data_IF_173633117625
#
_entry.id   IF_173633117625
#
_cell.length_a   1.000
_cell.length_b   1.000
_cell.length_c   1.000
_cell.angle_alpha   90.00
_cell.angle_beta   90.00
_cell.angle_gamma   90.00
#
_symmetry.space_group_name_H-M   'P 1'
#
loop_
_entity.id
_entity.type
_entity.pdbx_description
1 polymer ?
#
# COMPACT_ATOMS: atom_id res chain seq x y z
N UNK A 1 25.23 -7.97 2.59
CA UNK A 1 24.94 -9.07 3.06
C UNK A 1 23.71 -9.54 3.94
N UNK A 2 23.55 -9.08 5.15
CA UNK A 2 22.64 -9.29 5.89
C UNK A 2 21.42 -8.98 5.87
N UNK A 3 21.32 -7.50 5.12
CA UNK A 3 19.75 -7.18 4.38
C UNK A 3 19.27 -7.61 3.56
N UNK A 4 20.25 -8.72 3.30
CA UNK A 4 19.58 -9.10 1.63
C UNK A 4 18.57 -10.52 2.12
N UNK A 5 19.21 -11.02 3.11
CA UNK A 5 18.27 -12.41 3.78
C UNK A 5 16.95 -12.38 3.81
N UNK A 6 16.16 -11.43 4.85
CA UNK A 6 14.90 -11.71 4.82
C UNK A 6 13.98 -11.04 3.61
N UNK A 7 14.96 -9.88 2.47
CA UNK A 7 14.20 -9.42 1.39
C UNK A 7 14.31 -10.92 0.20
N UNK A 8 15.40 -11.97 0.62
CA UNK A 8 15.17 -13.04 -0.50
C UNK A 8 14.09 -13.83 0.22
N UNK A 9 13.66 -14.22 1.38
CA UNK A 9 12.96 -15.35 1.56
C UNK A 9 11.51 -14.31 1.11
N UNK A 10 11.27 -13.29 1.80
CA UNK A 10 10.06 -12.36 0.81
C UNK A 10 9.79 -13.04 -0.15
N UNK A 11 10.68 -12.08 -1.11
CA UNK A 11 10.39 -12.36 -2.60
C UNK A 11 10.25 -13.74 -3.42
N UNK A 12 11.07 -14.91 -2.59
CA UNK A 12 10.66 -16.04 -2.53
C UNK A 12 8.98 -16.87 -2.56
N UNK A 13 8.61 -16.33 -1.78
CA UNK A 13 7.32 -16.67 -0.92
C UNK A 13 6.73 -15.81 -2.14
N UNK A 14 6.39 -14.65 -2.21
CA UNK A 14 5.92 -13.58 -3.25
C UNK A 14 5.98 -14.88 -4.76
N UNK A 15 6.98 -15.06 -5.14
CA UNK A 15 6.97 -15.52 -6.88
C UNK A 15 6.50 -16.98 -6.65
N UNK A 16 6.16 -17.34 -5.10
CA UNK A 16 5.76 -18.56 -5.24
C UNK A 16 4.44 -18.82 -4.71
N UNK A 17 3.86 -18.10 -4.64
CA UNK A 17 2.67 -17.75 -4.89
C UNK A 17 2.48 -17.15 -6.53
N UNK A 18 2.95 -16.04 -7.05
CA UNK A 18 2.35 -16.34 -8.18
C UNK A 18 3.08 -17.22 -9.14
N UNK A 19 3.67 -18.31 -9.23
CA UNK A 19 3.73 -19.26 -9.96
C UNK A 19 2.51 -20.50 -9.19
N UNK A 20 2.19 -20.41 -8.34
CA UNK A 20 1.00 -21.35 -7.80
C UNK A 20 -0.69 -20.81 -8.66
N UNK A 21 -0.36 -19.59 -8.35
CA UNK A 21 -2.11 -18.50 -9.08
C UNK A 21 -1.56 -19.12 -10.70
N UNK A 22 -0.32 -18.77 -11.39
CA UNK A 22 -0.57 -19.09 -12.74
C UNK A 22 -0.49 -20.44 -13.23
N UNK A 23 0.00 -21.19 -12.33
CA UNK A 23 0.14 -22.85 -12.56
C UNK A 23 -1.35 -23.12 -12.57
N UNK A 24 -2.23 -22.79 -11.52
CA UNK A 24 -3.72 -22.77 -11.33
C UNK A 24 -4.81 -22.19 -12.68
N UNK A 25 -3.90 -21.20 -13.49
CA UNK A 25 -4.58 -20.33 -14.66
C UNK A 25 -4.26 -20.59 -15.97
N UNK A 26 -3.79 -22.21 -15.87
CA UNK A 26 -3.11 -21.97 -17.55
C UNK A 26 -2.04 -21.11 -18.09
N UNK A 27 -1.13 -20.64 -16.96
CA UNK A 27 0.09 -20.15 -17.06
C UNK A 27 -0.14 -18.83 -18.10
N UNK A 28 -0.96 -18.04 -18.54
CA UNK A 28 -1.55 -16.76 -18.63
C UNK A 28 -1.50 -15.67 -17.82
N UNK A 29 -0.22 -14.71 -17.61
CA UNK A 29 -0.38 -13.56 -16.81
C UNK A 29 -1.48 -12.75 -16.74
N UNK A 30 -2.21 -12.89 -17.89
CA UNK A 30 -3.20 -11.78 -17.86
C UNK A 30 -4.34 -12.29 -17.08
N UNK A 31 -4.44 -13.69 -16.57
CA UNK A 31 -5.26 -14.32 -15.29
C UNK A 31 -4.99 -13.93 -14.64
N UNK A 32 -4.26 -13.31 -14.09
CA UNK A 32 -3.77 -12.82 -12.68
C UNK A 32 -4.22 -11.53 -12.38
N UNK A 33 -4.97 -11.05 -13.23
CA UNK A 33 -5.60 -9.69 -13.33
C UNK A 33 -7.06 -9.91 -12.91
N UNK A 34 -7.32 -10.69 -13.05
CA UNK A 34 -8.93 -11.05 -12.66
C UNK A 34 -9.45 -10.27 -13.61
N UNK A 35 -9.51 -10.39 -15.13
CA UNK A 35 -10.19 -9.33 -16.07
C UNK A 35 -12.06 -9.57 -15.73
N UNK A 36 -13.51 -8.51 -15.62
CA UNK A 36 -14.19 -8.46 -15.17
C UNK A 36 -15.14 -8.56 -16.32
N UNK A 37 -15.95 -9.18 -16.92
CA UNK A 37 -17.04 -9.47 -18.33
C UNK A 37 -17.79 -8.11 -18.35
N UNK A 38 -17.60 -7.28 -17.07
CA UNK A 38 -18.28 -6.00 -17.71
C UNK A 38 -17.71 -4.60 -17.90
N UNK A 39 -16.17 -4.15 -17.78
CA UNK A 39 -15.76 -3.67 -17.69
C UNK A 39 -14.96 -4.33 -19.37
N UNK A 40 -14.00 -5.37 -19.60
CA UNK A 40 -13.61 -5.83 -20.55
C UNK A 40 -14.33 -5.93 -22.07
N UNK A 41 -15.98 -6.25 -21.56
CA UNK A 41 -16.97 -6.52 -22.38
C UNK A 41 -17.93 -5.62 -22.74
N UNK A 42 -18.24 -4.54 -21.58
CA UNK A 42 -19.36 -4.04 -21.47
C UNK A 42 -20.89 -4.19 -21.39
N UNK A 43 -20.76 -5.54 -20.60
CA UNK A 43 -21.41 -6.47 -19.94
C UNK A 43 -22.13 -5.88 -18.74
N UNK A 44 -23.55 -5.51 -18.37
CA UNK A 44 -23.87 -4.65 -17.55
C UNK A 44 -23.72 -5.75 -16.08
N UNK A 45 -23.97 -6.54 -16.22
CA UNK A 45 -24.53 -7.85 -15.52
C UNK A 45 -23.11 -8.95 -15.39
N UNK A 46 -22.10 -8.61 -16.32
CA UNK A 46 -21.26 -9.21 -16.11
C UNK A 46 -20.10 -9.48 -14.74
N UNK A 47 -19.47 -10.12 -14.69
CA UNK A 47 -18.26 -10.16 -13.48
C UNK A 47 -17.99 -8.96 -13.85
N UNK A 48 -17.29 -8.34 -12.27
CA UNK A 48 -16.66 -6.75 -11.87
C UNK A 48 -15.73 -7.20 -12.47
N UNK A 49 -14.46 -8.28 -12.49
CA UNK A 49 -12.99 -8.47 -12.21
C UNK A 49 -12.91 -8.07 -10.99
N UNK A 50 -11.30 -7.74 -10.88
CA UNK A 50 -10.43 -7.26 -9.38
C UNK A 50 -9.84 -5.90 -10.18
N UNK A 51 -9.08 -5.36 -8.85
CA UNK A 51 -8.63 -3.91 -9.17
C UNK A 51 -7.72 -4.16 -10.19
N UNK A 52 -6.56 -5.25 -10.36
CA UNK A 52 -5.55 -5.23 -11.04
C UNK A 52 -5.88 -4.88 -12.57
N UNK A 53 -6.87 -4.95 -13.35
CA UNK A 53 -7.41 -4.90 -14.72
C UNK A 53 -7.31 -3.71 -14.68
N UNK A 54 -7.53 -2.50 -14.03
CA UNK A 54 -7.78 -1.36 -14.31
C UNK A 54 -5.92 -0.39 -14.83
N UNK A 55 -5.12 -1.50 -14.24
CA UNK A 55 -3.44 -1.29 -14.08
C UNK A 55 -3.25 -1.52 -15.60
N UNK A 56 -3.80 -2.64 -15.98
CA UNK A 56 -3.20 -3.19 -17.57
C UNK A 56 -3.84 -2.36 -18.15
N UNK A 57 -5.54 -2.28 -17.88
CA UNK A 57 -5.99 -1.16 -19.64
C UNK A 57 -5.31 -0.14 -19.33
N UNK A 58 -5.11 0.70 -18.42
CA UNK A 58 -4.20 2.01 -18.58
C UNK A 58 -2.32 2.23 -19.27
N UNK A 59 -1.86 0.97 -18.75
CA UNK A 59 -0.67 0.36 -19.22
C UNK A 59 -0.93 -0.20 -20.69
N UNK A 60 -1.98 -0.75 -21.17
CA UNK A 60 -2.26 -1.06 -23.09
C UNK A 60 -1.97 0.13 -23.49
N UNK A 61 -3.20 1.06 -22.71
CA UNK A 61 -3.37 2.57 -23.49
C UNK A 61 -3.28 3.48 -22.87
N UNK A 62 -2.23 4.30 -21.97
CA UNK A 62 -2.66 5.71 -21.30
C UNK A 62 -3.49 6.51 -21.78
N UNK A 63 -4.28 6.81 -22.83
CA UNK A 63 -4.92 7.54 -23.28
C UNK A 63 -6.25 7.76 -22.59
N UNK A 64 -6.80 8.52 -21.73
CA UNK A 64 -7.82 8.37 -21.12
C UNK A 64 -9.11 8.56 -22.25
N UNK A 65 -9.18 9.06 -23.12
CA UNK A 65 -10.57 8.77 -23.77
C UNK A 65 -11.04 7.23 -24.14
N UNK A 66 -9.78 7.05 -24.41
CA UNK A 66 -9.96 5.15 -25.30
C UNK A 66 -9.76 4.38 -23.90
N UNK A 67 -9.16 4.35 -22.97
CA UNK A 67 -9.51 3.60 -21.64
C UNK A 67 -10.44 4.03 -20.58
N UNK A 68 -11.00 4.89 -20.83
CA UNK A 68 -11.94 5.41 -19.37
C UNK A 68 -13.34 4.27 -19.54
N UNK A 69 -14.07 3.33 -20.73
CA UNK A 69 -14.92 3.21 -20.28
C UNK A 69 -14.79 1.69 -19.72
N UNK A 70 -13.34 1.56 -20.10
CA UNK A 70 -12.71 0.15 -19.33
C UNK A 70 -12.76 0.22 -17.69
N UNK A 71 -12.71 1.40 -17.17
CA UNK A 71 -12.53 1.64 -15.81
C UNK A 71 -13.68 2.06 -15.06
N UNK A 72 -13.83 1.61 -13.98
CA UNK A 72 -14.76 1.94 -12.90
C UNK A 72 -15.23 3.43 -12.21
N UNK A 73 -14.15 3.82 -11.71
CA UNK A 73 -13.52 5.16 -11.52
C UNK A 73 -12.66 6.00 -11.73
N UNK A 74 -12.75 6.59 -13.47
CA UNK A 74 -11.85 6.87 -14.00
C UNK A 74 -10.56 7.84 -13.55
N UNK A 75 -11.21 8.97 -12.69
CA UNK A 75 -9.81 9.67 -11.69
C UNK A 75 -9.76 8.87 -10.62
N UNK A 76 -9.79 7.91 -9.95
CA UNK A 76 -9.38 7.08 -9.05
C UNK A 76 -8.38 5.84 -9.12
N UNK A 77 -8.73 5.58 -10.28
CA UNK A 77 -7.51 4.53 -11.05
C UNK A 77 -6.32 5.54 -11.68
N UNK A 78 -6.72 6.56 -12.80
CA UNK A 78 -5.33 7.68 -12.96
C UNK A 78 -4.75 8.68 -12.05
N UNK A 79 -5.29 8.66 -11.06
CA UNK A 79 -4.62 8.94 -9.82
C UNK A 79 -2.98 8.19 -9.40
N UNK A 80 -3.56 6.62 -9.89
CA UNK A 80 -2.09 5.37 -9.14
C UNK A 80 -1.73 5.68 -10.63
N UNK A 81 -1.03 6.09 -11.50
CA UNK A 81 -0.93 6.31 -12.94
C UNK A 81 0.65 5.61 -12.72
N UNK A 82 1.63 5.75 -11.64
CA UNK A 82 3.17 4.97 -11.47
C UNK A 82 2.86 3.38 -12.15
N UNK A 83 2.31 2.91 -11.18
CA UNK A 83 2.73 1.45 -11.77
C UNK A 83 2.24 1.09 -12.99
N UNK A 84 0.73 1.38 -13.85
CA UNK A 84 0.87 1.63 -15.44
C UNK A 84 2.06 1.91 -16.55
N UNK A 85 2.82 3.30 -16.12
CA UNK A 85 3.17 3.69 -16.87
C UNK A 85 5.00 3.18 -16.51
N UNK A 86 5.59 2.36 -15.47
CA UNK A 86 6.72 1.70 -15.21
C UNK A 86 6.11 0.24 -16.09
N UNK A 87 4.86 -0.21 -15.95
CA UNK A 87 4.93 -1.71 -16.36
C UNK A 87 4.94 -1.07 -18.06
N UNK A 88 4.53 -0.22 -18.45
CA UNK A 88 3.95 0.07 -19.95
C UNK A 88 5.35 0.21 -20.20
N UNK A 89 6.97 1.07 -19.59
CA UNK A 89 7.98 1.20 -20.08
C UNK A 89 8.90 0.17 -19.82
N UNK A 90 9.01 -0.62 -19.08
CA UNK A 90 9.53 -2.21 -19.02
C UNK A 90 8.57 -3.15 -20.04
N UNK A 91 7.80 -3.06 -20.33
CA UNK A 91 6.92 -3.80 -22.04
C UNK A 91 7.88 -3.52 -23.00
N UNK A 92 8.80 -2.19 -23.01
CA UNK A 92 9.24 -1.72 -24.63
C UNK A 92 8.75 -2.18 -25.68
N UNK A 93 7.37 -1.37 -25.39
CA UNK A 93 6.31 -1.78 -26.56
C UNK A 93 5.38 -2.50 -27.16
N UNK A 94 5.37 -3.84 -26.27
CA UNK A 94 5.04 -4.92 -26.67
C UNK A 94 3.60 -5.41 -25.38
N UNK A 95 2.71 -5.23 -26.19
CA UNK A 95 1.41 -5.75 -25.11
C UNK A 95 1.27 -6.53 -24.46
N UNK A 96 2.03 -7.56 -25.33
CA UNK A 96 2.19 -9.13 -24.51
C UNK A 96 2.69 -9.15 -23.34
N UNK A 97 3.80 -8.58 -23.21
CA UNK A 97 4.52 -7.89 -22.02
C UNK A 97 4.41 -7.22 -20.63
N UNK A 98 3.11 -6.39 -21.10
CA UNK A 98 2.35 -5.93 -19.93
C UNK A 98 1.98 -6.60 -18.83
N UNK A 99 1.61 -8.01 -19.02
CA UNK A 99 0.95 -8.48 -18.05
C UNK A 99 2.65 -9.15 -16.90
N UNK A 100 3.50 -9.65 -17.69
CA UNK A 100 4.96 -9.70 -17.34
C UNK A 100 5.32 -8.75 -16.32
N UNK A 101 5.28 -7.50 -17.10
CA UNK A 101 6.05 -6.35 -16.48
C UNK A 101 5.22 -5.95 -15.16
N UNK A 102 3.77 -6.16 -14.99
CA UNK A 102 3.60 -5.75 -14.09
C UNK A 102 3.79 -6.33 -12.76
N UNK A 103 3.75 -8.00 -13.22
CA UNK A 103 4.23 -8.97 -12.13
C UNK A 103 5.72 -8.86 -11.66
N UNK A 104 6.45 -8.46 -12.88
CA UNK A 104 7.77 -8.05 -12.55
C UNK A 104 8.17 -6.86 -11.68
N UNK A 105 7.50 -5.59 -11.90
CA UNK A 105 7.75 -4.70 -11.19
C UNK A 105 7.50 -4.44 -9.55
N UNK A 106 5.82 -5.68 -9.48
CA UNK A 106 5.64 -5.84 -8.36
C UNK A 106 6.71 -6.86 -7.39
N UNK A 107 6.99 -7.64 -7.71
CA UNK A 107 8.30 -8.13 -7.02
C UNK A 107 9.65 -7.36 -6.64
N UNK A 108 9.88 -7.11 -7.74
CA UNK A 108 11.07 -5.83 -7.57
C UNK A 108 10.38 -4.85 -6.30
N UNK A 109 9.91 -4.38 -6.62
CA UNK A 109 9.31 -3.31 -5.37
C UNK A 109 9.36 -4.50 -4.14
N UNK A 110 8.49 -5.09 -4.25
CA UNK A 110 8.27 -6.49 -2.66
C UNK A 110 9.66 -6.64 -2.59
N UNK A 111 10.40 -6.71 -2.90
CA UNK A 111 12.05 -6.95 -2.30
C UNK A 111 12.57 -5.88 -1.99
N UNK A 112 12.58 -4.95 -2.37
CA UNK A 112 13.56 -3.75 -2.55
C UNK A 112 12.72 -2.75 -1.17
N UNK A 113 11.34 -2.98 -1.45
CA UNK A 113 10.96 -2.62 0.27
C UNK A 113 11.24 -3.42 1.77
N UNK A 114 11.21 -4.72 1.31
CA UNK A 114 11.53 -5.69 2.59
C UNK A 114 12.89 -5.35 2.91
N UNK A 115 14.17 -5.26 1.39
CA UNK A 115 15.18 -4.91 2.11
C UNK A 115 15.98 -3.59 2.83
N UNK A 116 14.70 -2.81 2.61
CA UNK A 116 15.06 -1.05 2.90
C UNK A 116 14.66 -1.09 4.72
N UNK A 117 13.43 -1.76 4.69
CA UNK A 117 13.03 -2.23 6.22
C UNK A 117 13.97 -3.04 6.86
N UNK A 118 14.47 -3.82 6.31
CA UNK A 118 15.84 -4.99 7.04
C UNK A 118 17.24 -4.19 7.18
N UNK A 119 17.21 -3.13 6.38
CA UNK A 119 18.34 -2.20 6.12
C UNK A 119 18.43 -0.99 7.13
N UNK A 120 17.09 -0.60 7.21
CA UNK A 120 16.90 0.94 8.63
C UNK A 120 16.66 -0.36 9.81
N UNK A 121 16.49 -1.53 10.18
CA UNK A 121 16.74 -2.21 11.42
C UNK A 121 18.03 -2.54 11.83
N UNK A 122 18.77 -2.60 11.13
CA UNK A 122 20.04 -2.69 10.54
C UNK A 122 20.91 -1.30 11.18
N UNK A 123 20.78 -0.30 10.56
CA UNK A 123 21.06 1.38 10.83
C UNK A 123 20.32 1.50 12.05
N UNK A 124 19.55 1.05 13.03
CA UNK A 124 18.87 0.62 14.21
C UNK A 124 19.70 -0.33 15.41
N UNK A 125 20.83 -0.87 14.80
CA UNK A 125 21.62 -2.09 15.85
C UNK A 125 20.25 -3.05 16.03
N UNK A 126 19.46 -3.16 15.13
CA UNK A 126 18.11 -4.39 15.51
C UNK A 126 18.33 -5.69 14.66
N UNK A 127 17.73 -6.56 14.80
CA UNK A 127 17.23 -8.10 14.18
C UNK A 127 17.07 -7.88 12.92
N UNK A 128 17.79 -8.03 11.86
CA UNK A 128 17.07 -7.45 10.68
C UNK A 128 16.13 -8.74 9.75
N UNK A 129 15.45 -9.64 10.31
CA UNK A 129 14.93 -10.58 10.43
C UNK A 129 13.23 -10.04 10.83
N UNK A 130 13.09 -8.89 11.57
CA UNK A 130 11.94 -8.34 12.06
C UNK A 130 11.59 -7.78 10.28
N UNK A 131 12.15 -7.28 9.30
CA UNK A 131 11.70 -7.05 8.14
C UNK A 131 10.10 -8.13 7.39
N UNK A 132 10.38 -9.47 8.17
CA UNK A 132 9.31 -10.33 7.61
C UNK A 132 7.97 -9.70 7.95
N UNK A 133 8.10 -9.39 9.23
CA UNK A 133 6.58 -8.73 9.30
C UNK A 133 6.45 -7.87 8.05
N UNK A 134 6.54 -7.11 7.40
CA UNK A 134 6.76 -6.38 6.32
C UNK A 134 6.87 -7.32 4.92
N UNK A 135 7.58 -7.86 5.43
CA UNK A 135 7.58 -8.61 3.81
C UNK A 135 6.68 -9.61 3.54
N UNK A 136 6.41 -10.69 4.48
CA UNK A 136 5.36 -11.55 4.77
C UNK A 136 4.00 -10.81 4.97
N UNK A 137 3.48 -9.88 5.02
CA UNK A 137 2.29 -9.21 4.97
C UNK A 137 1.43 -9.61 3.65
N UNK A 138 0.38 -10.26 4.26
CA UNK A 138 -0.42 -10.92 3.13
C UNK A 138 -0.70 -9.94 1.85
N UNK A 139 -1.12 -8.49 2.33
CA UNK A 139 -1.86 -7.30 1.57
C UNK A 139 -0.61 -6.81 0.84
N UNK A 140 0.27 -7.53 0.67
CA UNK A 140 2.00 -6.90 -0.06
C UNK A 140 1.90 -8.70 -1.10
N UNK A 141 1.92 -9.22 -0.59
CA UNK A 141 1.80 -10.77 -1.64
C UNK A 141 0.93 -10.69 -2.07
N UNK A 142 -0.31 -10.79 -1.94
CA UNK A 142 -1.87 -11.07 -2.27
C UNK A 142 -1.64 -9.89 -3.79
N UNK A 143 -0.91 -8.60 -3.28
CA UNK A 143 -1.23 -7.43 -4.48
C UNK A 143 -0.12 -7.89 -5.70
N UNK A 144 1.48 -8.45 -5.50
CA UNK A 144 1.38 -9.02 -6.12
C UNK A 144 0.68 -10.02 -7.55
N UNK A 145 0.41 -11.25 -6.91
CA UNK A 145 -0.01 -12.04 -7.81
C UNK A 145 -1.38 -11.38 -7.97
N UNK A 146 -1.92 -10.25 -7.99
CA UNK A 146 -3.20 -9.52 -9.08
C UNK A 146 -2.69 -8.15 -9.23
N UNK A 147 -1.58 -8.05 -9.42
CA UNK A 147 -0.96 -6.80 -10.29
C UNK A 147 -1.38 -5.36 -9.64
N UNK A 148 -1.31 -5.11 -8.43
CA UNK A 148 -2.14 -4.25 -7.71
C UNK A 148 -0.90 -3.05 -7.21
N UNK A 149 -1.27 -2.10 -7.12
CA UNK A 149 -0.39 -0.61 -7.03
C UNK A 149 0.59 -1.05 -4.95
N UNK A 150 -0.01 -1.73 -4.10
CA UNK A 150 0.88 -1.98 -2.79
C UNK A 150 1.97 -2.50 -3.00
N UNK A 151 2.67 -3.14 -3.15
CA UNK A 151 3.74 -3.51 -3.53
C UNK A 151 5.20 -2.21 -3.87
N UNK A 152 4.65 -1.57 -4.92
CA UNK A 152 4.86 -0.51 -5.63
C UNK A 152 4.97 0.89 -4.73
N UNK A 153 4.07 0.86 -4.60
CA UNK A 153 3.74 2.18 -3.12
C UNK A 153 4.23 1.93 -2.02
N UNK A 154 4.32 0.89 -1.32
CA UNK A 154 5.10 0.77 0.26
C UNK A 154 6.37 0.19 0.02
N UNK A 155 6.80 0.02 -1.01
CA UNK A 155 8.36 -0.54 -1.72
C UNK A 155 9.11 0.95 -1.90
N UNK A 156 8.64 1.76 -2.46
CA UNK A 156 8.61 3.34 -2.45
C UNK A 156 8.78 3.97 -1.27
N UNK A 157 8.04 3.72 -0.27
CA UNK A 157 7.42 4.73 1.09
C UNK A 157 8.61 3.90 1.82
N UNK A 158 9.12 2.83 1.84
CA UNK A 158 10.10 2.01 3.04
C UNK A 158 11.29 2.48 2.60
N UNK A 159 11.57 2.67 0.85
CA UNK A 159 12.90 3.60 0.57
C UNK A 159 12.98 4.80 0.87
N UNK A 160 12.43 5.72 0.39
CA UNK A 160 12.15 7.06 1.09
C UNK A 160 12.11 7.66 2.68
N UNK A 161 11.59 6.54 3.20
CA UNK A 161 12.10 6.01 5.15
C UNK A 161 13.65 6.14 5.54
N UNK A 162 14.48 5.05 4.48
CA UNK A 162 15.86 4.90 4.53
C UNK A 162 16.36 5.81 3.81
N UNK A 163 15.69 6.74 2.85
CA UNK A 163 16.56 7.70 2.20
C UNK A 163 16.64 8.96 3.12
N UNK A 164 15.45 8.78 4.30
CA UNK A 164 15.28 10.08 5.45
C UNK A 164 15.98 9.81 6.40
N UNK A 165 16.35 8.69 6.97
CA UNK A 165 16.75 8.18 8.35
C UNK A 165 18.54 8.53 7.83
N UNK A 166 18.81 8.42 6.52
CA UNK A 166 20.20 8.69 6.06
C UNK A 166 20.40 10.04 5.75
N UNK A 167 19.78 11.18 5.58
CA UNK A 167 19.75 12.30 5.36
C UNK A 167 19.68 12.71 3.90
N UNK A 168 19.17 11.86 3.03
CA UNK A 168 19.38 11.96 1.82
C UNK A 168 17.67 12.57 1.59
N UNK A 169 17.35 13.83 2.09
CA UNK A 169 16.24 14.66 1.90
C UNK A 169 15.57 14.46 0.22
N UNK A 170 16.29 14.88 -0.64
CA UNK A 170 16.05 14.88 -1.84
C UNK A 170 15.63 13.45 -2.67
N UNK A 171 16.23 12.58 -2.02
CA UNK A 171 15.76 11.23 -2.45
C UNK A 171 14.69 10.84 -2.05
N UNK A 172 14.75 11.00 -0.49
CA UNK A 172 13.20 10.67 0.21
C UNK A 172 12.27 11.56 -0.43
N UNK A 173 12.03 12.73 -0.35
CA UNK A 173 11.09 13.56 -1.26
C UNK A 173 10.37 12.81 -2.28
N UNK A 174 11.77 12.67 -3.42
CA UNK A 174 11.58 11.68 -4.61
C UNK A 174 10.53 10.39 -4.24
N UNK A 175 10.81 9.64 -3.51
CA UNK A 175 10.48 8.48 -3.12
C UNK A 175 9.03 8.59 -2.48
N UNK A 176 9.08 9.78 -2.03
CA UNK A 176 7.50 9.50 -1.31
C UNK A 176 6.48 9.99 -1.89
N UNK A 177 7.00 11.08 -3.24
CA UNK A 177 6.14 12.11 -4.03
C UNK A 177 5.73 10.40 -5.08
N UNK A 178 6.95 9.36 -5.76
CA UNK A 178 6.37 8.91 -6.30
C UNK A 178 5.20 7.47 -6.10
N UNK A 179 5.74 7.05 -4.22
CA UNK A 179 5.00 6.54 -3.46
C UNK A 179 3.23 6.80 -3.87
N UNK A 180 2.88 8.02 -3.67
CA UNK A 180 1.95 8.72 -3.73
C UNK A 180 0.93 8.42 -5.07
N UNK A 181 1.88 8.35 -6.34
CA UNK A 181 1.41 8.50 -7.58
C UNK A 181 1.61 6.86 -7.54
N UNK A 182 1.60 5.85 -7.10
CA UNK A 182 1.23 4.40 -7.14
C UNK A 182 0.36 4.01 -6.20
N UNK A 183 -0.12 4.69 -5.11
CA UNK A 183 -1.25 4.10 -4.16
C UNK A 183 -0.96 5.46 -3.00
N UNK A 184 -2.01 6.60 -3.01
CA UNK A 184 -2.51 7.62 -2.68
C UNK A 184 -2.43 7.29 -0.71
N UNK A 185 -2.75 6.08 -0.38
CA UNK A 185 -2.92 6.21 1.12
C UNK A 185 -1.43 6.34 1.62
N UNK A 186 -0.09 6.06 0.46
CA UNK A 186 1.12 6.69 1.35
C UNK A 186 1.84 8.33 1.34
N UNK A 187 0.54 8.61 1.10
CA UNK A 187 0.65 10.59 1.27
C UNK A 187 0.94 10.74 3.05
N UNK A 188 0.57 10.11 3.95
CA UNK A 188 0.91 9.49 5.20
C UNK A 188 1.53 9.68 5.54
N UNK A 189 2.85 8.71 4.88
CA UNK A 189 4.19 9.09 5.15
C UNK A 189 5.29 10.50 4.65
N UNK A 190 4.60 10.39 3.19
CA UNK A 190 5.00 12.32 2.88
C UNK A 190 5.07 13.39 3.92
N UNK A 191 3.43 13.67 4.28
CA UNK A 191 2.83 14.56 5.55
C UNK A 191 3.65 13.85 6.91
N UNK A 192 3.48 13.08 7.27
CA UNK A 192 4.83 12.99 8.32
C UNK A 192 6.13 13.07 8.24
N UNK A 193 6.80 12.68 7.15
CA UNK A 193 8.42 13.32 6.67
C UNK A 193 8.42 15.44 6.91
N UNK A 194 7.11 15.66 6.67
CA UNK A 194 7.02 17.04 5.96
C UNK A 194 7.04 17.34 7.62
N UNK A 195 6.10 17.18 8.19
CA UNK A 195 5.57 17.62 9.68
C UNK A 195 7.00 17.78 10.68
N UNK A 196 7.89 16.42 10.10
CA UNK A 196 9.27 16.20 11.07
C UNK A 196 9.97 17.43 10.82
N UNK A 197 10.51 17.23 9.47
CA UNK A 197 11.15 18.51 9.08
C UNK A 197 11.09 19.98 9.14
N UNK A 198 9.78 20.08 9.34
CA UNK A 198 9.07 21.26 9.93
C UNK A 198 9.26 21.72 11.11
N UNK A 199 8.95 20.54 12.00
CA UNK A 199 9.24 20.53 13.74
C UNK A 199 10.97 20.78 14.15
N UNK A 200 11.60 19.62 13.20
CA UNK A 200 13.39 19.69 13.89
C UNK A 200 13.94 21.22 12.94
N UNK A 201 13.15 21.99 12.78
CA UNK A 201 13.86 23.03 12.01
C UNK A 201 14.66 23.15 11.00
N UNK A 202 14.66 22.26 9.88
CA UNK A 202 15.48 21.94 9.06
C UNK A 202 14.85 23.08 7.88
N UNK A 203 16.46 23.20 7.53
CA UNK A 203 17.02 24.18 6.32
C UNK A 203 15.49 24.24 5.28
N UNK A 204 14.77 25.51 4.92
CA UNK A 204 14.12 26.06 4.42
C UNK A 204 14.12 25.29 3.13
N UNK A 205 15.19 24.82 2.51
CA UNK A 205 15.73 23.76 1.29
C UNK A 205 15.21 22.16 1.21
N UNK A 206 15.39 22.19 2.28
CA UNK A 206 14.77 20.88 2.65
C UNK A 206 13.31 20.29 2.40
N UNK A 207 12.62 21.17 3.11
CA UNK A 207 10.98 21.17 3.12
C UNK A 207 10.80 21.70 2.00
N UNK A 208 11.64 22.77 0.33
CA UNK A 208 11.32 22.66 -0.28
C UNK A 208 11.18 21.85 -1.21
N UNK A 209 11.77 20.53 -1.46
CA UNK A 209 12.18 19.43 -2.39
C UNK A 209 10.57 18.47 -1.70
N UNK A 210 10.43 18.45 -0.72
CA UNK A 210 8.92 17.92 -0.13
C UNK A 210 7.45 18.36 -0.53
N UNK A 211 7.86 19.73 -0.91
CA UNK A 211 6.68 20.64 -0.69
C UNK A 211 6.71 20.35 -2.60
N UNK A 212 7.99 20.48 -3.12
CA UNK A 212 7.82 19.86 -4.90
C UNK A 212 6.67 18.54 -5.01
N UNK A 213 6.93 17.43 -4.03
CA UNK A 213 6.46 16.56 -4.09
C UNK A 213 4.59 16.81 -4.35
N UNK A 214 4.28 17.36 -3.11
CA UNK A 214 2.90 17.89 -3.52
C UNK A 214 2.24 18.53 -4.00
N UNK A 215 3.07 19.91 -4.87
CA UNK A 215 2.58 20.62 -5.46
C UNK A 215 2.48 19.93 -6.92
N UNK A 216 3.48 18.48 -7.09
CA UNK A 216 3.31 17.88 -8.33
C UNK A 216 1.77 16.74 -8.29
N UNK A 217 1.83 16.26 -6.95
CA UNK A 217 0.24 15.70 -6.89
C UNK A 217 -1.02 16.77 -7.28
N UNK A 218 -0.78 17.88 -6.49
CA UNK A 218 -2.19 18.96 -6.73
C UNK A 218 -2.22 18.75 -8.04
N UNK A 219 -0.91 19.56 -8.88
CA UNK A 219 -0.86 19.54 -10.54
C UNK A 219 -1.99 18.17 -11.34
N UNK A 220 -1.69 17.21 -10.87
CA UNK A 220 -2.03 15.87 -11.22
C UNK A 220 -3.77 16.02 -10.76
N UNK A 221 -3.63 15.88 -9.48
CA UNK A 221 -5.58 16.30 -9.22
C UNK A 221 -6.16 16.74 -9.67
N UNK A 222 -5.83 18.26 -10.54
CA UNK A 222 -6.38 19.12 -11.73
C UNK A 222 -6.59 18.70 -12.72
N UNK A 223 -5.18 18.40 -13.12
CA UNK A 223 -5.36 17.60 -14.64
C UNK A 223 -6.12 16.25 -14.67
N UNK A 224 -6.74 15.54 -13.19
CA UNK A 224 -7.50 14.38 -13.32
C UNK A 224 -9.15 15.06 -13.28
N UNK A 225 -9.19 16.30 -12.57
CA UNK A 225 -10.46 16.97 -12.18
C UNK A 225 -11.02 17.55 -13.86
N UNK A 226 -9.86 18.48 -14.40
CA UNK A 226 -9.92 18.67 -15.80
C UNK A 226 -10.80 17.58 -16.68
N UNK A 227 -9.95 16.87 -16.87
CA UNK A 227 -10.23 15.27 -17.51
C UNK A 227 -11.39 14.62 -17.82
N UNK A 228 -11.61 14.07 -15.89
CA UNK A 228 -12.85 13.03 -15.71
C UNK A 228 -14.06 13.73 -14.62
N UNK A 229 -13.82 15.55 -14.90
CA UNK A 229 -14.93 15.78 -13.85
C UNK A 229 -15.00 15.74 -12.51
N UNK A 230 -14.05 15.05 -12.13
CA UNK A 230 -14.03 14.73 -10.41
C UNK A 230 -12.38 14.74 -9.91
N UNK A 231 -11.98 14.72 -8.83
CA UNK A 231 -10.57 14.39 -8.40
C UNK A 231 -10.90 13.39 -8.09
N UNK A 232 -9.59 12.41 -8.08
CA UNK A 232 -9.27 10.95 -8.22
C UNK A 232 -9.21 10.50 -6.25
N UNK A 233 -9.15 11.31 -5.10
CA UNK A 233 -9.41 11.16 -4.01
C UNK A 233 -10.80 10.76 -3.21
N UNK A 234 -10.68 9.57 -3.23
CA UNK A 234 -11.83 9.54 -2.88
C UNK A 234 -12.02 7.25 -1.77
N UNK A 235 -13.01 7.08 -1.33
CA UNK A 235 -13.20 5.63 -0.38
C UNK A 235 -12.55 4.46 -1.25
N UNK A 236 -12.96 5.04 -2.65
CA UNK A 236 -12.91 3.35 -3.32
C UNK A 236 -13.21 3.62 -4.92
N UNK A 237 -12.81 1.98 -5.59
CA UNK A 237 -14.26 1.67 -6.87
C UNK A 237 -14.98 1.49 -7.06
N UNK A 238 -15.81 1.42 -7.51
CA UNK A 238 -17.32 0.52 -7.56
C UNK A 238 -17.94 0.49 -6.24
N UNK A 239 -19.15 0.71 -5.69
CA UNK A 239 -19.69 0.22 -4.61
C UNK A 239 -18.86 0.40 -3.18
N UNK A 240 -18.00 1.33 -3.53
CA UNK A 240 -17.60 2.17 -2.51
C UNK A 240 -18.20 2.53 -1.12
N UNK A 241 -18.35 2.86 -0.13
CA UNK A 241 -18.94 3.84 1.03
C UNK A 241 -18.13 4.26 1.56
N UNK A 242 -18.63 5.99 1.87
CA UNK A 242 -17.84 6.83 2.32
C UNK A 242 -17.20 6.23 3.31
N UNK A 243 -16.30 7.24 3.85
CA UNK A 243 -15.71 7.14 5.25
C UNK A 243 -16.44 7.27 6.62
N UNK A 244 -15.86 6.44 7.92
CA UNK A 244 -16.46 6.34 8.73
C UNK A 244 -16.08 7.87 9.97
N UNK A 245 -16.57 8.31 10.34
CA UNK A 245 -16.41 9.14 11.37
C UNK A 245 -16.08 8.33 12.81
N UNK A 246 -16.63 7.39 13.25
CA UNK A 246 -16.93 6.69 14.24
C UNK A 246 -15.67 5.74 14.09
N UNK A 247 -14.87 5.90 15.07
CA UNK A 247 -13.64 4.83 14.93
C UNK A 247 -14.51 3.39 15.02
N UNK A 248 -13.58 2.43 14.17
CA UNK A 248 -14.13 1.05 13.76
C UNK A 248 -15.78 0.74 13.67
N UNK A 249 -16.09 2.02 13.11
CA UNK A 249 -17.84 1.67 12.76
C UNK A 249 -18.19 0.80 11.53
N UNK A 250 -17.12 1.26 10.58
CA UNK A 250 -17.23 0.26 9.31
C UNK A 250 -16.87 -1.39 9.42
N UNK A 251 -16.44 -1.87 10.53
CA UNK A 251 -16.24 -3.03 11.37
C UNK A 251 -17.26 -3.51 11.82
N UNK A 252 -18.33 -2.77 12.58
CA UNK A 252 -19.27 -2.72 13.43
C UNK A 252 -20.74 -3.37 12.53
N UNK A 253 -20.52 -2.14 11.43
CA UNK A 253 -21.75 -2.42 10.69
C UNK A 253 -21.72 -4.33 9.90
N UNK A 254 -20.58 -4.57 9.62
CA UNK A 254 -20.47 -5.74 9.37
C UNK A 254 -21.14 -6.83 10.37
N UNK A 255 -21.94 -7.00 11.94
CA UNK A 255 -22.33 -7.09 12.97
C UNK A 255 -23.80 -6.87 12.78
N UNK A 256 -24.19 -6.02 11.83
CA UNK A 256 -25.46 -5.39 11.80
C UNK A 256 -26.53 -6.46 10.60
N UNK A 257 -26.01 -6.97 9.71
CA UNK A 257 -25.70 -7.59 8.76
C UNK A 257 -25.75 -9.40 9.23
N UNK A 258 -24.35 -9.60 9.80
CA UNK A 258 -24.17 -11.09 10.27
C UNK A 258 -23.40 -10.76 11.65
N UNK A 259 -23.48 -11.33 12.29
CA UNK A 259 -22.99 -11.39 13.58
C UNK A 259 -22.11 -12.95 13.90
N UNK A 260 -22.35 -13.90 13.18
CA UNK A 260 -21.17 -14.35 13.03
C UNK A 260 -19.98 -14.19 12.01
N UNK A 261 -20.26 -13.25 11.06
CA UNK A 261 -19.10 -12.74 10.04
C UNK A 261 -18.41 -12.07 10.75
N UNK A 262 -18.92 -11.31 11.48
CA UNK A 262 -18.30 -10.37 12.49
C UNK A 262 -17.78 -10.80 13.49
N UNK A 263 -17.97 -12.16 14.14
CA UNK A 263 -17.17 -13.15 14.88
C UNK A 263 -15.64 -13.52 14.14
N UNK A 264 -15.86 -13.99 12.83
CA UNK A 264 -15.19 -14.55 12.17
C UNK A 264 -13.68 -13.30 11.67
N UNK A 265 -14.81 -12.06 10.94
CA UNK A 265 -13.65 -11.27 10.93
C UNK A 265 -12.60 -10.70 12.38
N UNK A 266 -13.11 -10.56 13.72
CA UNK A 266 -12.64 -10.27 15.15
C UNK A 266 -11.64 -11.36 15.07
N UNK A 267 -11.85 -12.52 14.87
CA UNK A 267 -10.82 -13.35 15.42
C UNK A 267 -9.77 -13.63 14.71
N UNK A 268 -10.04 -12.96 12.87
CA UNK A 268 -8.59 -12.70 12.35
C UNK A 268 -8.46 -11.69 12.34
N UNK A 269 -8.53 -10.46 12.38
CA UNK A 269 -8.38 -9.28 11.94
C UNK A 269 -8.11 -8.30 13.64
N UNK A 270 -8.95 -8.62 14.60
CA UNK A 270 -8.62 -8.13 15.78
C UNK A 270 -6.95 -8.09 16.30
N UNK A 271 -6.31 -9.20 16.14
CA UNK A 271 -4.70 -9.47 16.79
C UNK A 271 -3.67 -8.90 15.50
N UNK A 272 -4.20 -9.05 14.51
CA UNK A 272 -3.44 -8.29 13.31
C UNK A 272 -3.73 -7.01 13.15
N UNK A 273 -5.09 -6.19 12.54
CA UNK A 273 -5.09 -4.91 12.53
C UNK A 273 -5.66 -3.99 13.74
N UNK A 274 -6.45 -4.49 14.62
CA UNK A 274 -7.49 -3.19 15.67
C UNK A 274 -7.08 -3.48 16.51
N UNK A 275 -5.97 -4.05 17.33
CA UNK A 275 -5.26 -4.22 18.43
C UNK A 275 -3.46 -3.15 18.20
N UNK A 276 -3.25 -3.53 16.86
CA UNK A 276 -1.88 -3.01 16.30
C UNK A 276 -2.64 -1.21 16.06
N UNK A 277 -3.70 -0.99 15.28
CA UNK A 277 -3.86 0.32 15.24
C UNK A 277 -4.78 0.79 16.60
N UNK A 278 -4.94 0.73 17.90
CA UNK A 278 -5.04 0.60 19.06
C UNK A 278 -4.17 1.30 19.64
N UNK A 279 -2.91 -0.16 19.55
CA UNK A 279 -2.04 0.79 19.92
C UNK A 279 -0.95 1.25 19.88
N UNK A 280 -0.90 1.47 18.00
CA UNK A 280 -0.32 2.97 17.27
C UNK A 280 -0.81 4.07 17.24
N UNK A 281 -2.07 4.24 17.60
CA UNK A 281 -2.68 5.81 17.97
C UNK A 281 -2.12 5.72 19.28
N UNK A 282 -2.52 5.34 20.61
CA UNK A 282 -1.89 5.14 22.04
C UNK A 282 -0.11 5.55 21.86
N UNK A 283 0.33 4.92 21.46
CA UNK A 283 1.77 5.18 21.31
C UNK A 283 2.68 6.14 20.45
N UNK A 284 1.95 6.59 19.64
CA UNK A 284 1.81 7.87 18.79
C UNK A 284 1.98 9.10 19.71
N UNK A 285 0.56 9.10 20.07
CA UNK A 285 0.10 10.18 20.86
C UNK A 285 0.99 10.59 22.49
N UNK A 286 1.12 9.01 22.70
CA UNK A 286 2.30 9.47 23.95
C UNK A 286 3.46 9.82 23.79
N UNK A 287 4.19 9.66 22.24
CA UNK A 287 5.31 9.77 22.10
C UNK A 287 5.41 11.14 21.93
N UNK A 288 4.45 11.39 20.82
CA UNK A 288 4.02 13.19 20.97
C UNK A 288 3.98 14.39 22.10
N UNK A 289 2.95 13.93 23.00
CA UNK A 289 2.86 14.38 24.05
C UNK A 289 4.10 14.37 25.29
N UNK A 290 4.84 13.46 24.89
CA UNK A 290 6.38 13.47 25.78
C UNK A 290 7.13 14.52 25.52
N UNK A 291 6.97 15.73 24.48
CA UNK A 291 7.96 15.90 23.42
C UNK A 291 9.18 15.28 22.87
N UNK A 292 8.51 14.61 22.36
CA UNK A 292 9.65 13.44 21.40
C UNK A 292 8.70 13.45 20.02
N UNK A 293 8.22 14.18 19.36
CA UNK A 293 7.78 14.61 17.89
C UNK A 293 8.65 13.74 17.31
N UNK A 294 8.62 12.71 16.52
CA UNK A 294 9.72 11.95 15.53
C UNK A 294 8.70 11.51 14.07
N UNK A 295 9.41 11.95 13.14
CA UNK A 295 8.51 11.20 11.83
C UNK A 295 7.87 10.16 12.13
N UNK A 296 8.46 9.27 13.18
CA UNK A 296 7.55 7.94 12.93
C UNK A 296 6.50 8.05 13.55
N UNK A 297 6.53 8.65 14.91
CA UNK A 297 5.37 8.59 15.40
C UNK A 297 4.43 9.43 14.34
N UNK A 298 4.72 10.64 13.83
CA UNK A 298 3.23 11.04 12.63
C UNK A 298 2.95 10.15 11.84
N UNK A 299 3.84 9.05 11.21
CA UNK A 299 3.27 8.14 10.19
C UNK A 299 2.52 7.33 10.82
N UNK A 300 2.73 6.68 12.56
CA UNK A 300 2.00 5.85 12.77
C UNK A 300 0.78 6.43 13.46
N UNK A 301 0.88 7.76 13.69
CA UNK A 301 -0.43 8.46 13.82
C UNK A 301 -1.19 8.17 12.57
N UNK A 302 -0.83 8.93 11.89
CA UNK A 302 -1.74 9.10 10.53
C UNK A 302 -2.14 7.33 9.90
N UNK A 303 -1.48 6.65 10.05
CA UNK A 303 -1.50 5.22 9.64
C UNK A 303 -2.70 4.68 10.58
N UNK A 304 -3.12 4.89 11.85
CA UNK A 304 -3.35 4.20 13.07
C UNK A 304 -5.02 4.95 12.41
N UNK A 305 -4.57 5.95 12.39
CA UNK A 305 -5.83 7.10 12.28
C UNK A 305 -7.13 6.90 11.08
N UNK A 306 -5.77 6.86 9.82
CA UNK A 306 -6.68 5.75 8.47
C UNK A 306 -7.01 4.89 8.64
N UNK A 307 -6.93 4.13 9.31
CA UNK A 307 -7.33 2.40 9.79
C UNK A 307 -8.89 3.06 10.23
N UNK A 308 -8.44 3.60 11.37
CA UNK A 308 -10.45 3.76 12.21
C UNK A 308 -11.30 4.03 11.36
N UNK A 309 -10.88 5.00 10.62
CA UNK A 309 -11.76 5.64 9.69
C UNK A 309 -12.47 5.53 8.25
N UNK A 310 -12.03 3.65 8.17
CA UNK A 310 -12.49 3.22 7.36
C UNK A 310 -13.31 2.77 7.21
N UNK A 311 -14.23 2.92 5.40
CA UNK A 311 -15.21 2.34 5.34
C UNK A 311 -15.72 1.35 5.25
N UNK A 312 -17.16 0.99 5.69
CA UNK A 312 -17.85 -0.37 5.41
C UNK A 312 -17.38 -1.21 4.62
N UNK A 313 -17.43 -0.45 3.08
CA UNK A 313 -16.98 -1.85 1.97
C UNK A 313 -15.37 -2.17 2.23
N UNK A 314 -14.61 -1.38 2.75
CA UNK A 314 -13.29 -1.71 2.65
C UNK A 314 -13.22 -2.79 4.00
N UNK A 315 -14.04 -2.41 5.08
CA UNK A 315 -14.14 -3.77 6.26
C UNK A 315 -14.84 -4.88 5.97
N UNK A 316 -15.95 -5.34 5.03
CA UNK A 316 -16.03 -6.03 4.61
C UNK A 316 -15.35 -7.16 3.73
N UNK A 317 -14.55 -6.37 2.86
CA UNK A 317 -13.70 -6.81 2.18
C UNK A 317 -11.86 -7.52 2.69
N UNK A 318 -11.81 -8.71 3.18
CA UNK A 318 -11.13 -8.90 3.84
C UNK A 318 -9.60 -8.85 2.96
N UNK A 319 -9.73 -9.12 1.64
CA UNK A 319 -8.37 -8.57 1.03
C UNK A 319 -8.11 -7.26 1.26
N UNK A 320 -9.04 -6.17 0.64
CA UNK A 320 -9.23 -4.95 0.53
C UNK A 320 -8.36 -4.71 2.15
N UNK A 321 -9.05 -4.52 3.00
CA UNK A 321 -8.72 -3.95 4.56
C UNK A 321 -6.94 -4.75 4.61
N UNK A 322 -6.34 -6.31 4.56
CA UNK A 322 -4.93 -6.20 4.43
C UNK A 322 -4.47 -5.48 3.74
N UNK A 323 -4.59 -5.18 2.33
CA UNK A 323 -4.18 -4.26 1.22
C UNK A 323 -3.98 -2.78 1.72
N UNK A 324 -4.94 -2.26 2.37
CA UNK A 324 -5.17 -1.10 3.29
C UNK A 324 -4.20 -0.64 4.41
N UNK A 325 -4.45 -1.81 5.29
CA UNK A 325 -3.14 -1.98 6.67
C UNK A 325 -1.63 -2.33 6.10
N UNK A 326 -1.30 -2.27 5.18
CA UNK A 326 0.28 -2.31 4.87
C UNK A 326 0.91 -1.06 5.33
N UNK A 327 0.29 0.17 5.41
CA UNK A 327 0.92 1.11 5.81
C UNK A 327 1.08 1.25 7.53
N UNK A 328 0.25 0.65 7.79
CA UNK A 328 -0.04 0.75 9.71
C UNK A 328 1.71 -0.46 9.58
N UNK A 329 1.08 -1.45 9.18
CA UNK A 329 2.06 -2.80 9.45
C UNK A 329 3.82 -1.88 9.34
N UNK A 330 3.90 -1.02 8.02
CA UNK A 330 5.40 -0.84 8.13
C UNK A 330 5.16 0.34 9.38
N UNK A 331 4.84 1.65 9.13
CA UNK A 331 4.81 2.65 10.14
C UNK A 331 5.16 1.72 11.81
N UNK A 332 4.61 0.63 12.24
CA UNK A 332 4.80 -0.12 13.69
C UNK A 332 5.92 -0.14 13.56
N UNK A 333 6.42 -1.14 12.59
CA UNK A 333 7.88 -1.33 12.37
C UNK A 333 8.41 -0.01 12.83
N UNK A 334 8.74 0.72 11.78
CA UNK A 334 9.67 1.81 11.66
C UNK A 334 9.37 2.59 13.10
N UNK A 335 8.61 2.87 13.77
CA UNK A 335 8.31 3.30 15.06
C UNK A 335 8.69 2.63 16.02
N UNK A 336 8.63 1.36 16.09
CA UNK A 336 9.00 0.53 17.04
C UNK A 336 10.15 0.16 16.86
N UNK A 337 11.33 0.45 16.06
CA UNK A 337 12.89 0.30 15.64
C UNK A 337 13.42 1.31 16.21
N UNK A 338 13.01 2.84 15.58
CA UNK A 338 13.34 3.99 16.61
C UNK A 338 13.06 3.74 18.02
N UNK A 339 12.41 3.44 18.45
CA UNK A 339 11.80 3.21 19.91
C UNK A 339 12.28 2.06 20.57
N UNK A 340 12.90 1.31 20.16
CA UNK A 340 13.61 0.15 20.49
C UNK A 340 12.85 -1.12 21.20
N UNK A 341 11.57 -1.11 20.76
CA UNK A 341 10.51 -2.00 21.40
C UNK A 341 10.19 -2.61 20.77
N UNK A 342 11.12 -3.82 21.13
CA UNK A 342 11.32 -5.11 21.11
C UNK A 342 9.87 -6.16 21.03
N UNK A 343 8.79 -5.79 21.85
CA UNK A 343 7.55 -6.16 21.52
C UNK A 343 6.92 -6.69 20.23
N UNK A 344 6.55 -5.15 20.30
CA UNK A 344 5.73 -4.88 18.90
C UNK A 344 6.37 -5.70 17.49
N UNK A 345 7.76 -5.51 17.64
CA UNK A 345 8.63 -6.32 16.82
C UNK A 345 8.21 -7.94 16.02
N UNK A 346 8.33 -8.48 17.46
CA UNK A 346 8.10 -9.53 17.73
C UNK A 346 6.61 -9.92 17.12
N UNK A 347 5.95 -9.49 17.88
CA UNK A 347 4.34 -9.49 17.83
C UNK A 347 4.31 -9.42 16.25
N UNK A 348 4.95 -8.68 15.71
CA UNK A 348 4.84 -8.20 14.09
C UNK A 348 4.84 -9.81 13.10
N UNK A 349 5.58 -10.33 13.63
CA UNK A 349 5.81 -11.72 12.82
C UNK A 349 4.68 -12.43 12.82
N UNK A 350 4.04 -12.66 13.67
CA UNK A 350 2.53 -13.55 13.75
C UNK A 350 1.33 -13.20 12.49
N UNK A 351 1.97 -11.75 12.46
CA UNK A 351 0.93 -11.04 11.38
C UNK A 351 1.35 -12.19 9.91
N UNK A 352 2.00 -12.61 9.55
CA UNK A 352 2.56 -14.02 8.34
C UNK A 352 2.10 -14.86 8.44
N UNK A 353 0.93 -15.30 9.45
CA UNK A 353 -0.35 -16.28 9.41
C UNK A 353 -1.36 -15.99 8.69
N UNK A 354 -1.37 -14.43 8.69
CA UNK A 354 -2.55 -14.24 7.65
C UNK A 354 -2.66 -14.81 6.01
N UNK A 355 -1.42 -15.11 5.65
CA UNK A 355 -1.20 -15.90 4.41
C UNK A 355 -2.24 -16.61 3.98
N UNK A 356 -2.68 -17.66 5.18
CA UNK A 356 -3.25 -18.30 4.75
C UNK A 356 -4.30 -18.08 4.20
N UNK A 357 -4.93 -16.71 4.20
CA UNK A 357 -6.28 -16.16 3.71
C UNK A 357 -5.96 -16.40 1.73
N UNK A 358 -4.57 -16.66 1.20
CA UNK A 358 -4.24 -16.82 -0.05
C UNK A 358 -4.16 -18.67 -0.57
N UNK A 359 -4.42 -19.27 0.38
CA UNK A 359 -4.86 -20.60 -0.14
C UNK A 359 -6.57 -20.85 -0.13
N UNK A 360 -7.15 -19.72 -0.02
CA UNK A 360 -8.28 -20.00 -0.36
C UNK A 360 -8.84 -19.30 -1.34
N UNK A 361 -7.95 -18.71 -2.15
CA UNK A 361 -7.81 -17.93 -3.76
C UNK A 361 -7.77 -18.62 -4.59
#
# INVERSE_FOLDING_TARGET
MRAFRPATVSILVAAAYVVWRLSSLGWQPIELFELGTRYSQGIEAGSPGYDGQFSYYIASSPDPEQVEPKLDVPAYRYQRILLPIVARVMSIGSQAWIPWSLVIVGLLAHWAGTWAVARYLLDQALNPWYALSYGLWVGLIASVGLGLGEPLAYGLAALGWLARARGRAGWSALLFGLAVFAKETTIVFLFAAILAEWMEQRRARVLGTYLASVITFIGWQAWLWMTFGSPGLGSGGEMATPFEWIPFMGLFRIGSEDLLVLGVFLLMFLPTIVLPTIWAVIASVRSILRGMPSAEAWSLLGNGMAVMILPFSTFREPLGLVRFASGLVLAVILFSASQHLLRPLRYGLFWSALLAILLAQ
#
